data_IF_887289846368
#
_entry.id   IF_887289846368
#
_cell.length_a   1.000
_cell.length_b   1.000
_cell.length_c   1.000
_cell.angle_alpha   90.00
_cell.angle_beta   90.00
_cell.angle_gamma   90.00
#
_symmetry.space_group_name_H-M   'P 1'
#
loop_
_entity.id
_entity.type
_entity.pdbx_description
1 polymer ?
#
# COMPACT_ATOMS: atom_id res chain seq x y z
N UNK A 1 -17.25 20.24 -13.28
CA UNK A 1 -16.63 20.37 -14.95
C UNK A 1 -17.01 21.37 -15.81
N UNK A 2 -18.06 21.15 -16.10
CA UNK A 2 -18.98 22.30 -17.18
C UNK A 2 -18.56 23.42 -16.81
N UNK A 3 -18.71 24.50 -15.83
CA UNK A 3 -18.39 25.79 -15.51
C UNK A 3 -16.57 25.84 -16.11
N UNK A 4 -16.06 25.37 -15.74
CA UNK A 4 -14.53 25.11 -16.33
C UNK A 4 -14.34 25.28 -17.79
N UNK A 5 -15.09 24.44 -18.43
CA UNK A 5 -15.36 24.26 -20.17
C UNK A 5 -16.22 25.31 -20.70
N UNK A 6 -17.23 26.05 -19.93
CA UNK A 6 -17.50 27.09 -20.74
C UNK A 6 -16.52 28.62 -20.45
N UNK A 7 -15.61 28.64 -19.04
CA UNK A 7 -14.64 29.48 -19.47
C UNK A 7 -13.82 29.51 -20.34
N UNK A 8 -13.42 28.11 -20.36
CA UNK A 8 -12.09 27.91 -21.45
C UNK A 8 -12.49 28.44 -22.83
N UNK A 9 -13.67 28.41 -23.98
CA UNK A 9 -14.30 28.86 -24.48
C UNK A 9 -14.48 30.37 -24.51
N UNK A 10 -15.06 30.94 -23.77
CA UNK A 10 -15.02 32.28 -23.51
C UNK A 10 -13.59 33.00 -24.01
N UNK A 11 -12.73 32.47 -23.36
CA UNK A 11 -11.27 32.98 -23.12
C UNK A 11 -10.91 32.79 -24.30
N UNK A 12 -11.12 31.81 -25.08
CA UNK A 12 -10.66 32.21 -26.67
C UNK A 12 -11.59 33.01 -27.48
N UNK A 13 -12.64 33.07 -27.16
CA UNK A 13 -13.08 34.15 -27.75
C UNK A 13 -13.12 35.55 -27.56
N UNK A 14 -12.92 36.02 -26.34
CA UNK A 14 -12.12 37.33 -26.21
C UNK A 14 -10.69 37.41 -26.47
N UNK A 15 -9.71 36.39 -26.63
CA UNK A 15 -8.52 36.07 -26.98
C UNK A 15 -8.34 36.65 -28.52
N UNK A 16 -9.22 36.03 -29.12
CA UNK A 16 -9.43 36.53 -31.05
C UNK A 16 -9.98 38.18 -31.09
N UNK A 17 -11.14 38.01 -29.97
CA UNK A 17 -11.63 39.47 -30.55
C UNK A 17 -10.55 40.53 -29.74
N UNK A 18 -9.86 40.81 -28.69
CA UNK A 18 -8.49 41.35 -28.37
C UNK A 18 -7.72 41.28 -29.48
N UNK A 19 -7.32 40.48 -30.20
CA UNK A 19 -6.08 40.22 -31.18
C UNK A 19 -6.65 40.78 -32.57
N UNK A 20 -7.88 40.79 -33.00
CA UNK A 20 -8.68 41.55 -34.05
C UNK A 20 -8.41 42.77 -33.78
N UNK A 21 -9.14 43.32 -32.55
CA UNK A 21 -9.06 44.82 -32.38
C UNK A 21 -7.69 45.11 -32.08
N UNK A 22 -6.92 44.69 -31.90
CA UNK A 22 -5.36 45.33 -31.83
C UNK A 22 -4.60 45.26 -33.20
N UNK A 23 -5.07 44.46 -34.13
CA UNK A 23 -4.52 44.23 -35.59
C UNK A 23 -5.29 45.47 -35.94
N UNK A 24 -6.40 46.04 -35.86
CA UNK A 24 -7.01 46.95 -36.92
C UNK A 24 -6.40 48.27 -37.02
N UNK A 25 -5.68 48.56 -35.93
CA UNK A 25 -4.44 50.44 -36.32
C UNK A 25 -3.53 49.86 -36.71
N UNK A 26 -2.97 49.06 -36.97
CA UNK A 26 -1.83 48.49 -37.96
C UNK A 26 -1.66 47.92 -39.26
N UNK A 27 -3.23 47.95 -39.61
CA UNK A 27 -3.90 47.72 -41.49
C UNK A 27 -3.54 48.81 -41.63
N UNK A 28 -3.16 49.35 -42.96
CA UNK A 28 -2.35 48.06 -43.95
C UNK A 28 -1.10 48.67 -44.16
N UNK A 29 -0.32 49.50 -43.21
CA UNK A 29 0.86 49.41 -42.93
C UNK A 29 2.29 48.32 -42.59
N UNK A 30 1.33 46.86 -42.12
CA UNK A 30 2.02 45.84 -42.05
C UNK A 30 1.04 44.78 -41.88
N UNK A 31 0.95 44.24 -43.58
CA UNK A 31 -0.20 43.23 -44.04
C UNK A 31 -0.09 41.84 -43.13
N UNK A 32 1.20 41.26 -42.54
CA UNK A 32 1.09 40.29 -41.85
C UNK A 32 0.90 40.21 -40.44
N UNK A 33 1.12 41.63 -39.67
CA UNK A 33 0.51 41.39 -38.50
C UNK A 33 -0.31 40.80 -37.87
N UNK A 34 -1.39 41.36 -38.34
CA UNK A 34 -2.84 40.57 -38.14
C UNK A 34 -2.84 39.41 -38.07
N UNK A 35 -2.26 38.33 -38.88
CA UNK A 35 -2.00 37.03 -38.45
C UNK A 35 -1.30 36.68 -37.80
N UNK A 36 -0.42 37.19 -37.23
CA UNK A 36 0.56 36.94 -35.83
C UNK A 36 -0.20 36.93 -34.93
N UNK A 37 -0.85 38.29 -34.77
CA UNK A 37 -1.65 38.40 -33.57
C UNK A 37 -2.87 37.55 -33.19
N UNK A 38 -3.29 36.98 -34.05
CA UNK A 38 -4.26 35.99 -34.18
C UNK A 38 -3.92 34.79 -33.97
N UNK A 39 -2.67 34.32 -34.51
CA UNK A 39 -2.04 32.87 -34.24
C UNK A 39 -1.47 33.05 -32.51
N UNK A 40 -1.35 33.80 -32.21
CA UNK A 40 -1.06 34.45 -30.94
C UNK A 40 -1.70 33.98 -29.91
N UNK A 41 -3.19 34.32 -30.36
CA UNK A 41 -4.75 34.41 -29.98
C UNK A 41 -4.84 33.01 -30.18
N UNK A 42 -4.63 31.81 -30.86
CA UNK A 42 -4.87 30.48 -31.02
C UNK A 42 -3.52 29.61 -29.95
N UNK A 43 -2.40 30.22 -30.09
CA UNK A 43 -1.66 29.52 -29.06
C UNK A 43 -1.97 29.76 -27.76
N UNK A 44 -2.34 30.72 -26.93
CA UNK A 44 -3.20 30.85 -26.03
C UNK A 44 -4.58 29.98 -25.43
N UNK A 45 -5.21 30.34 -26.18
CA UNK A 45 -5.98 29.56 -25.99
C UNK A 45 -6.51 27.90 -26.01
N UNK A 46 -5.48 27.27 -26.88
CA UNK A 46 -4.76 25.95 -27.06
C UNK A 46 -3.99 25.87 -25.80
N UNK A 47 -3.48 26.99 -25.22
CA UNK A 47 -2.37 26.64 -23.60
C UNK A 47 -3.68 26.15 -22.71
N UNK A 48 -5.01 26.96 -22.41
CA UNK A 48 -6.00 27.39 -21.48
C UNK A 48 -6.58 26.06 -21.43
N UNK A 49 -7.14 25.96 -22.82
CA UNK A 49 -8.66 24.88 -22.95
C UNK A 49 -8.31 23.67 -24.00
N UNK A 50 -7.05 23.43 -24.44
CA UNK A 50 -6.76 22.19 -25.06
C UNK A 50 -7.30 22.56 -26.20
N UNK A 51 -7.43 21.29 -27.41
CA UNK A 51 -8.10 21.39 -28.38
C UNK A 51 -9.45 22.14 -28.82
N UNK A 52 -10.33 21.34 -28.34
CA UNK A 52 -11.89 22.37 -28.54
C UNK A 52 -11.61 23.89 -28.53
N UNK A 53 -11.23 24.36 -27.44
CA UNK A 53 -10.93 26.14 -27.37
C UNK A 53 -9.86 26.86 -28.67
N UNK A 54 -8.93 26.19 -28.64
CA UNK A 54 -7.97 26.41 -30.07
C UNK A 54 -8.55 26.08 -31.40
N UNK A 55 -9.76 25.08 -31.49
CA UNK A 55 -10.45 25.18 -32.50
C UNK A 55 -11.27 26.10 -33.22
N UNK A 56 -11.93 26.58 -32.02
CA UNK A 56 -12.83 27.91 -31.99
C UNK A 56 -11.75 29.17 -32.11
N UNK A 57 -11.15 28.95 -31.58
CA UNK A 57 -10.46 30.49 -31.98
C UNK A 57 -9.74 30.51 -33.19
N UNK A 58 -9.20 29.02 -33.87
CA UNK A 58 -8.39 28.58 -35.14
C UNK A 58 -9.71 29.52 -36.05
N UNK A 59 -10.49 28.74 -36.16
CA UNK A 59 -11.90 28.76 -36.92
C UNK A 59 -12.64 30.70 -36.70
N UNK A 60 -12.97 31.36 -35.76
CA UNK A 60 -12.94 32.43 -35.36
C UNK A 60 -11.66 33.60 -35.92
N UNK A 61 -10.95 33.32 -35.52
CA UNK A 61 -9.25 33.92 -36.09
C UNK A 61 -9.28 34.02 -37.42
N UNK A 62 -9.63 32.89 -38.11
CA UNK A 62 -9.49 32.67 -40.01
C UNK A 62 -10.70 33.75 -40.52
N UNK A 63 -11.84 33.41 -39.94
CA UNK A 63 -13.54 34.37 -40.02
C UNK A 63 -12.60 35.56 -40.11
N UNK A 64 -12.23 36.35 -39.04
CA UNK A 64 -11.83 37.57 -38.99
C UNK A 64 -10.79 38.26 -39.66
N UNK A 65 -9.92 37.25 -39.67
CA UNK A 65 -8.76 37.49 -40.89
C UNK A 65 -9.10 38.21 -42.06
N UNK A 66 -10.21 37.08 -43.10
CA UNK A 66 -10.47 37.28 -44.19
C UNK A 66 -11.57 38.63 -43.79
N UNK A 67 -12.34 38.45 -42.93
CA UNK A 67 -13.04 39.89 -43.55
C UNK A 67 -13.16 40.90 -43.11
N UNK A 68 -11.73 41.54 -42.21
CA UNK A 68 -11.13 42.37 -41.81
C UNK A 68 -10.46 42.67 -42.55
N UNK A 69 -9.36 41.73 -42.97
CA UNK A 69 -7.52 42.15 -43.46
C UNK A 69 -7.19 41.78 -45.19
N UNK A 70 -8.47 40.77 -45.35
CA UNK A 70 -8.37 40.57 -46.64
C UNK A 70 -9.25 41.51 -47.93
N UNK A 71 -8.22 41.54 -49.19
CA UNK A 71 -9.12 42.07 -50.14
C UNK A 71 -9.79 41.60 -50.73
N UNK A 72 -11.45 42.23 -51.26
CA UNK A 72 -12.12 43.14 -50.81
C UNK A 72 -12.31 43.89 -49.44
N UNK A 73 -11.90 44.47 -48.83
CA UNK A 73 -12.37 44.41 -47.09
C UNK A 73 -13.59 44.50 -46.81
N UNK A 74 -14.23 43.79 -45.86
CA UNK A 74 -15.72 43.28 -45.50
C UNK A 74 -16.65 42.20 -46.31
N UNK A 75 -15.90 41.67 -46.96
CA UNK A 75 -16.08 40.32 -48.01
C UNK A 75 -16.14 39.18 -47.51
N UNK A 76 -16.67 37.98 -47.79
CA UNK A 76 -15.93 36.60 -47.70
C UNK A 76 -15.73 35.96 -49.39
N UNK A 77 -14.46 36.46 -49.98
CA UNK A 77 -14.22 36.04 -51.24
C UNK A 77 -12.43 34.87 -51.24
N UNK A 78 -12.64 34.16 -51.28
CA UNK A 78 -11.87 32.95 -51.04
C UNK A 78 -11.49 33.13 -52.62
N UNK A 79 -10.33 34.26 -52.90
CA UNK A 79 -10.12 34.53 -54.58
C UNK A 79 -8.67 34.60 -54.50
N UNK A 80 -7.89 34.53 -53.34
CA UNK A 80 -6.32 33.71 -53.55
C UNK A 80 -5.91 32.52 -53.15
N UNK A 81 -4.72 32.00 -53.65
CA UNK A 81 -4.43 30.51 -53.15
C UNK A 81 -3.26 30.88 -51.88
N UNK A 82 -3.52 31.82 -50.82
CA UNK A 82 -2.70 32.24 -49.69
C UNK A 82 -3.48 31.81 -48.65
N UNK A 83 -4.97 32.06 -48.66
CA UNK A 83 -6.18 32.18 -48.01
C UNK A 83 -6.26 30.75 -47.49
N UNK A 84 -5.87 29.34 -48.19
CA UNK A 84 -6.13 28.34 -47.50
C UNK A 84 -5.30 28.12 -47.05
N UNK A 85 -3.59 28.03 -47.38
CA UNK A 85 -2.38 27.74 -46.42
C UNK A 85 -2.22 28.73 -45.28
N UNK A 86 -3.11 29.71 -45.09
CA UNK A 86 -2.81 30.30 -43.88
C UNK A 86 -4.34 29.66 -42.72
N UNK A 87 -5.40 28.98 -43.11
CA UNK A 87 -5.98 28.56 -42.65
C UNK A 87 -5.19 26.80 -42.05
N UNK A 88 -4.46 26.32 -43.17
CA UNK A 88 -3.46 25.26 -42.72
C UNK A 88 -2.51 25.30 -42.00
N UNK A 89 -1.91 26.50 -41.89
CA UNK A 89 -0.81 27.23 -40.61
C UNK A 89 -1.47 27.14 -39.49
N UNK A 90 -2.99 28.06 -39.50
CA UNK A 90 -3.29 27.97 -38.24
C UNK A 90 -3.68 26.59 -37.21
N UNK A 91 -4.58 25.88 -38.49
CA UNK A 91 -4.81 24.24 -37.93
C UNK A 91 -3.30 23.77 -37.38
N UNK A 92 -2.77 23.73 -38.24
CA UNK A 92 -1.89 23.04 -37.84
C UNK A 92 -0.96 23.29 -36.36
N UNK A 93 -0.60 24.63 -36.12
CA UNK A 93 -0.04 24.92 -34.82
C UNK A 93 -0.95 24.53 -33.19
N UNK A 94 -2.77 25.34 -33.80
CA UNK A 94 -3.55 24.41 -33.01
C UNK A 94 -3.37 23.01 -32.53
N UNK A 95 -3.24 22.26 -33.51
CA UNK A 95 -2.73 20.52 -33.63
C UNK A 95 -1.89 20.58 -32.41
N UNK A 96 -0.81 21.26 -32.66
CA UNK A 96 0.59 20.96 -32.42
C UNK A 96 0.67 21.31 -31.17
N UNK A 97 0.19 22.78 -31.00
CA UNK A 97 0.00 23.15 -29.43
C UNK A 97 -0.65 22.24 -28.43
N UNK A 98 -2.16 22.08 -28.74
CA UNK A 98 -3.33 21.02 -28.50
C UNK A 98 -2.44 20.02 -27.96
N UNK A 99 -1.95 19.08 -28.90
CA UNK A 99 -1.15 17.90 -28.41
C UNK A 99 -0.44 18.05 -27.56
N UNK A 100 1.32 19.30 -27.30
CA UNK A 100 1.72 19.17 -26.94
C UNK A 100 1.29 19.49 -25.30
N UNK A 101 0.69 20.40 -25.08
CA UNK A 101 -0.16 20.81 -24.05
C UNK A 101 -0.87 19.44 -23.13
N UNK A 102 -1.50 18.43 -23.89
CA UNK A 102 -2.08 17.22 -23.84
C UNK A 102 -1.20 16.46 -22.78
N UNK A 103 -0.11 16.41 -23.75
CA UNK A 103 1.13 15.02 -23.74
C UNK A 103 1.82 16.33 -21.88
N UNK A 104 2.02 17.04 -22.12
CA UNK A 104 2.63 17.96 -20.80
C UNK A 104 1.65 17.85 -19.39
N UNK A 105 0.35 17.85 -19.74
CA UNK A 105 -0.84 17.48 -18.65
C UNK A 105 -0.79 16.31 -18.15
N UNK A 106 -0.86 15.42 -18.93
CA UNK A 106 -0.67 13.90 -18.62
C UNK A 106 0.87 13.67 -17.89
N UNK A 107 1.88 14.36 -18.70
CA UNK A 107 3.21 13.82 -17.64
C UNK A 107 3.33 14.82 -16.22
N UNK A 108 2.82 15.22 -16.36
CA UNK A 108 2.29 16.06 -15.15
C UNK A 108 1.66 15.52 -13.83
N UNK A 109 0.43 14.71 -14.83
CA UNK A 109 -0.60 13.79 -13.52
C UNK A 109 0.67 12.89 -13.04
N UNK A 110 0.95 11.84 -14.23
CA UNK A 110 1.50 10.84 -13.56
C UNK A 110 2.88 11.12 -13.02
N UNK A 111 3.27 12.72 -12.81
CA UNK A 111 4.68 12.79 -11.76
C UNK A 111 4.00 13.44 -10.32
N UNK A 112 2.98 13.78 -10.90
CA UNK A 112 2.35 14.24 -9.22
C UNK A 112 1.79 12.98 -8.45
N UNK A 113 0.74 11.71 -9.18
CA UNK A 113 0.89 10.52 -8.44
C UNK A 113 2.18 9.94 -8.19
N UNK A 114 3.04 9.49 -8.81
CA UNK A 114 3.75 8.84 -8.66
C UNK A 114 4.23 9.57 -7.22
N UNK A 115 4.95 10.87 -7.43
CA UNK A 115 5.24 11.59 -5.64
C UNK A 115 3.95 11.63 -4.88
N UNK A 116 3.12 11.33 -5.00
CA UNK A 116 2.23 11.49 -3.72
C UNK A 116 2.24 10.20 -3.29
N UNK A 117 2.10 8.54 -3.98
CA UNK A 117 2.48 7.41 -3.99
C UNK A 117 4.00 7.19 -2.75
N UNK A 118 5.36 7.84 -3.43
CA UNK A 118 6.20 7.85 -3.01
C UNK A 118 6.28 8.82 -1.14
N UNK A 119 5.32 9.62 -1.32
CA UNK A 119 5.73 10.18 0.05
C UNK A 119 4.39 9.57 0.82
N UNK A 120 3.56 8.62 0.80
CA UNK A 120 2.48 8.27 1.13
C UNK A 120 3.29 6.54 2.09
N UNK A 121 4.30 6.01 0.96
CA UNK A 121 5.31 5.52 1.27
C UNK A 121 6.00 5.51 2.26
N UNK A 122 6.98 6.60 2.51
CA UNK A 122 7.91 7.30 3.19
C UNK A 122 7.07 7.86 4.64
N UNK A 123 6.16 7.98 4.58
CA UNK A 123 5.42 8.05 5.65
C UNK A 123 4.97 7.22 6.92
N UNK A 124 4.26 6.04 5.78
CA UNK A 124 4.28 4.67 6.97
C UNK A 124 5.92 4.35 7.18
N UNK A 125 6.21 4.47 6.17
CA UNK A 125 7.99 3.93 6.84
C UNK A 125 8.41 4.47 8.18
N UNK A 126 7.95 6.20 8.39
CA UNK A 126 8.63 6.71 9.49
C UNK A 126 7.89 6.44 10.61
N UNK A 127 6.80 6.52 10.54
CA UNK A 127 5.71 6.29 11.39
C UNK A 127 5.83 4.43 11.57
N UNK A 128 6.12 4.11 11.10
CA UNK A 128 7.15 2.03 11.80
C UNK A 128 8.33 2.77 12.60
N UNK A 129 9.08 3.55 12.06
CA UNK A 129 10.21 3.72 12.91
C UNK A 129 10.25 4.52 14.41
N UNK A 130 9.21 5.35 13.91
CA UNK A 130 8.81 6.03 15.21
C UNK A 130 7.94 5.10 16.56
N UNK A 131 7.12 3.84 15.94
CA UNK A 131 6.88 3.15 16.56
C UNK A 131 7.69 2.25 17.37
N UNK A 132 8.94 1.82 16.00
CA UNK A 132 9.73 0.36 17.16
C UNK A 132 10.69 1.51 17.96
N UNK A 133 11.10 2.93 17.27
CA UNK A 133 11.57 3.44 18.66
C UNK A 133 11.16 3.94 20.04
N UNK A 134 9.43 3.51 19.92
CA UNK A 134 8.49 3.63 21.08
C UNK A 134 9.05 2.16 22.20
N UNK A 135 8.69 1.52 21.07
CA UNK A 135 8.25 -0.05 21.64
C UNK A 135 9.96 -0.52 22.39
N UNK A 136 11.11 0.48 21.43
CA UNK A 136 12.47 -0.38 22.10
C UNK A 136 12.63 0.59 23.26
N UNK A 137 11.98 2.00 24.06
CA UNK A 137 12.41 2.59 24.67
C UNK A 137 11.33 2.56 26.05
N UNK A 138 10.15 1.54 25.77
CA UNK A 138 9.60 1.38 27.26
C UNK A 138 10.12 0.41 27.85
N UNK A 139 10.70 -0.58 27.57
CA UNK A 139 11.61 -1.97 27.56
C UNK A 139 12.75 -1.29 28.36
N UNK A 140 13.34 -0.70 27.76
CA UNK A 140 14.66 -0.05 28.40
C UNK A 140 14.90 0.70 29.52
N UNK A 141 13.99 1.55 29.26
CA UNK A 141 13.48 2.15 30.17
C UNK A 141 13.06 1.71 31.61
N UNK A 142 12.32 0.37 31.79
CA UNK A 142 12.34 -0.70 32.94
C UNK A 142 13.49 -0.90 33.34
N UNK A 143 14.36 -1.43 32.40
CA UNK A 143 15.41 -2.16 33.07
C UNK A 143 16.81 -0.79 33.51
N UNK A 144 16.80 -0.25 32.77
CA UNK A 144 17.57 1.16 33.52
C UNK A 144 17.15 1.83 34.86
N UNK A 145 15.72 1.83 34.99
CA UNK A 145 14.66 2.14 36.13
C UNK A 145 15.16 1.01 37.40
N UNK A 146 15.15 -0.38 37.01
CA UNK A 146 15.32 -1.44 37.61
C UNK A 146 16.89 -1.37 38.34
N UNK A 147 17.47 -1.50 37.25
CA UNK A 147 19.01 -1.52 37.72
C UNK A 147 19.42 -0.07 38.27
N UNK A 148 19.25 1.05 37.98
CA UNK A 148 19.76 2.16 39.05
C UNK A 148 19.05 2.16 40.44
N UNK A 149 17.62 1.19 40.45
CA UNK A 149 16.88 1.37 42.33
C UNK A 149 17.86 -0.09 42.75
N UNK A 150 18.37 -0.78 42.71
CA UNK A 150 19.14 -2.03 42.92
C UNK A 150 20.70 -1.60 42.45
N UNK A 151 20.87 -0.49 42.39
CA UNK A 151 22.85 0.29 42.80
C UNK A 151 22.27 1.11 43.73
N UNK A 152 21.38 1.65 44.42
CA UNK A 152 21.16 2.59 44.77
C UNK A 152 21.46 2.19 46.56
N UNK A 153 22.26 2.67 46.92
CA UNK A 153 23.36 2.40 48.26
C UNK A 153 22.31 3.23 49.52
N UNK A 154 21.70 3.65 49.24
CA UNK A 154 20.79 4.80 50.34
C UNK A 154 19.43 4.17 51.08
N UNK A 155 19.30 2.95 50.01
CA UNK A 155 17.54 2.62 49.97
C UNK A 155 17.58 1.11 49.96
N UNK A 156 17.85 0.68 51.49
CA UNK A 156 17.67 -0.88 51.69
C UNK A 156 16.35 -1.56 51.15
N UNK A 157 17.23 -2.74 50.21
CA UNK A 157 15.87 -3.57 49.42
C UNK A 157 15.57 -4.49 50.27
N UNK A 158 14.13 -4.85 50.30
CA UNK A 158 14.14 -6.58 50.79
C UNK A 158 14.45 -6.85 49.67
N UNK A 159 14.83 -8.71 50.60
CA UNK A 159 15.11 -9.70 49.19
C UNK A 159 14.08 -9.91 48.41
N UNK A 160 12.86 -10.05 48.53
CA UNK A 160 11.60 -9.93 47.58
C UNK A 160 11.75 -8.82 46.66
N UNK A 161 11.58 -7.15 47.21
CA UNK A 161 11.62 -6.44 46.19
C UNK A 161 12.96 -6.80 45.26
N UNK A 162 13.97 -7.09 45.62
CA UNK A 162 15.43 -6.84 45.17
C UNK A 162 15.01 -8.65 44.11
N UNK A 163 14.91 -9.85 43.98
CA UNK A 163 13.84 -10.48 43.09
C UNK A 163 12.94 -9.65 42.19
N UNK A 164 12.48 -9.61 42.89
CA UNK A 164 11.26 -8.54 41.56
C UNK A 164 11.78 -8.13 40.67
N UNK A 165 12.63 -7.24 40.76
CA UNK A 165 13.47 -5.95 40.22
C UNK A 165 14.46 -7.10 38.89
N UNK A 166 15.59 -8.16 39.42
CA UNK A 166 15.58 -8.75 38.68
C UNK A 166 15.26 -9.44 37.74
N UNK A 167 13.81 -10.07 38.27
CA UNK A 167 12.52 -10.69 37.02
C UNK A 167 12.51 -9.29 36.41
N UNK A 168 11.94 -8.59 36.69
CA UNK A 168 11.95 -7.17 35.90
C UNK A 168 12.90 -7.15 34.92
N UNK A 169 13.98 -7.35 35.23
CA UNK A 169 15.41 -7.17 33.93
C UNK A 169 15.24 -7.91 33.22
N UNK A 170 14.94 -9.25 33.76
CA UNK A 170 14.98 -10.61 32.70
C UNK A 170 13.94 -10.59 31.49
N UNK A 171 12.71 -10.22 32.47
CA UNK A 171 11.42 -10.46 31.43
C UNK A 171 11.33 -9.19 30.38
N UNK A 172 12.19 -8.27 30.60
CA UNK A 172 12.02 -6.83 29.64
C UNK A 172 13.08 -7.35 28.41
N UNK A 173 14.49 -7.70 28.60
CA UNK A 173 15.39 -8.30 27.65
C UNK A 173 15.07 -9.23 26.97
N UNK A 174 14.48 -10.27 27.61
CA UNK A 174 13.82 -11.13 26.69
C UNK A 174 12.61 -10.60 25.38
N UNK A 175 12.01 -9.94 26.32
CA UNK A 175 10.80 -9.25 25.54
C UNK A 175 12.04 -8.48 23.89
N UNK A 176 13.25 -7.69 24.36
CA UNK A 176 13.55 -7.09 23.21
C UNK A 176 14.39 -8.17 22.61
N UNK A 177 14.98 -9.35 22.58
CA UNK A 177 15.58 -10.24 22.19
C UNK A 177 14.90 -10.89 21.00
N UNK A 178 13.28 -11.02 22.00
CA UNK A 178 11.81 -11.14 20.73
C UNK A 178 11.51 -10.61 19.40
N UNK A 179 11.83 -9.28 20.48
CA UNK A 179 11.39 -7.94 19.00
C UNK A 179 12.19 -8.32 18.20
N UNK A 180 13.88 -7.90 18.23
CA UNK A 180 14.47 -7.49 17.22
C UNK A 180 14.70 -9.31 16.70
N UNK A 181 14.62 -10.51 17.01
CA UNK A 181 13.91 -11.24 16.06
C UNK A 181 13.09 -11.44 15.28
N UNK A 182 12.05 -11.24 15.71
CA UNK A 182 10.75 -10.73 14.62
C UNK A 182 11.15 -9.78 13.83
N UNK A 183 11.66 -8.58 13.88
CA UNK A 183 11.70 -7.60 13.17
C UNK A 183 12.97 -8.38 12.16
N UNK A 184 14.08 -8.65 12.49
CA UNK A 184 15.45 -9.63 11.11
C UNK A 184 14.32 -10.38 10.65
N UNK A 185 13.52 -11.13 11.08
CA UNK A 185 12.79 -12.42 10.69
C UNK A 185 11.52 -11.41 9.19
N UNK A 186 11.09 -10.33 9.74
CA UNK A 186 10.56 -9.80 8.80
C UNK A 186 11.11 -9.02 7.70
N UNK A 187 11.98 -8.53 7.97
CA UNK A 187 12.73 -8.27 7.31
C UNK A 187 13.26 -9.05 5.95
N UNK A 188 13.46 -10.64 6.26
CA UNK A 188 14.06 -11.56 5.35
C UNK A 188 12.81 -12.24 4.75
N UNK A 189 11.61 -11.94 5.21
CA UNK A 189 10.36 -12.50 4.50
C UNK A 189 10.15 -11.25 3.62
N UNK A 190 10.38 -10.53 3.38
CA UNK A 190 10.23 -9.18 2.55
C UNK A 190 11.05 -8.92 1.65
N UNK A 191 12.35 -8.99 2.38
CA UNK A 191 13.59 -9.17 0.86
C UNK A 191 13.27 -10.13 -0.15
N UNK A 192 12.18 -11.26 0.59
CA UNK A 192 11.58 -12.42 -0.39
C UNK A 192 12.82 -13.42 -0.62
N UNK A 193 12.00 -14.45 0.00
CA UNK A 193 12.62 -16.58 0.39
C UNK A 193 11.95 -16.69 -0.68
N UNK A 194 12.79 -17.52 -1.24
CA UNK A 194 12.77 -19.12 -2.17
C UNK A 194 12.35 -19.90 -0.87
N UNK A 195 10.86 -20.18 -1.23
CA UNK A 195 11.07 -21.76 0.11
C UNK A 195 11.60 -22.90 -0.34
N UNK A 196 11.90 -23.48 0.70
CA UNK A 196 12.63 -24.54 0.33
C UNK A 196 11.34 -26.13 0.55
N UNK A 197 10.76 -26.17 -0.05
CA UNK A 197 9.50 -27.06 -0.28
C UNK A 197 10.21 -28.74 -0.42
N UNK A 198 9.86 -29.05 0.81
CA UNK A 198 10.06 -30.92 1.02
C UNK A 198 8.99 -31.28 1.00
N UNK A 199 9.47 -33.16 1.38
CA UNK A 199 8.28 -33.50 1.14
C UNK A 199 7.95 -33.61 3.45
N UNK A 200 7.29 -33.41 3.74
CA UNK A 200 6.98 -32.89 4.86
C UNK A 200 5.47 -34.09 5.19
N UNK A 201 5.39 -34.58 6.96
CA UNK A 201 4.12 -34.88 7.98
C UNK A 201 3.95 -33.39 8.61
N UNK A 202 2.58 -33.19 7.80
CA UNK A 202 2.22 -32.02 8.43
C UNK A 202 1.89 -32.59 10.32
N UNK A 203 1.41 -33.32 10.67
CA UNK A 203 1.06 -34.17 11.94
C UNK A 203 2.57 -33.51 12.71
N UNK A 204 3.79 -33.98 12.31
CA UNK A 204 4.76 -34.01 12.87
C UNK A 204 5.14 -32.18 13.14
N UNK A 205 5.18 -31.53 12.44
CA UNK A 205 5.50 -30.04 12.20
C UNK A 205 4.47 -29.61 13.28
N UNK A 206 2.88 -29.39 13.29
CA UNK A 206 1.99 -29.21 14.08
C UNK A 206 2.45 -29.77 15.55
N UNK A 207 2.72 -30.94 16.07
CA UNK A 207 2.70 -31.55 17.19
C UNK A 207 4.14 -30.80 17.41
N UNK A 208 5.63 -30.73 16.72
CA UNK A 208 6.34 -30.18 17.82
C UNK A 208 6.58 -29.08 18.14
N UNK A 209 5.68 -27.74 17.15
CA UNK A 209 5.29 -26.61 17.33
C UNK A 209 4.66 -26.58 18.85
N UNK A 210 3.74 -27.36 18.79
CA UNK A 210 2.53 -27.69 20.37
C UNK A 210 3.55 -28.06 21.25
N UNK A 211 4.56 -29.04 20.92
CA UNK A 211 5.72 -29.62 22.16
C UNK A 211 6.56 -27.88 22.96
N UNK A 212 6.89 -27.25 21.80
CA UNK A 212 7.68 -26.26 22.38
C UNK A 212 7.23 -25.03 22.78
N UNK A 213 5.96 -24.89 22.59
CA UNK A 213 4.82 -24.04 22.85
C UNK A 213 4.09 -24.51 24.04
N UNK A 214 4.39 -25.68 24.59
CA UNK A 214 3.37 -25.98 25.64
C UNK A 214 3.23 -25.25 27.14
N UNK A 215 5.12 -24.34 27.61
CA UNK A 215 4.82 -24.04 28.30
C UNK A 215 4.16 -22.60 28.07
N UNK A 216 4.04 -21.55 27.13
CA UNK A 216 3.16 -20.53 27.17
C UNK A 216 2.44 -21.07 27.48
N UNK A 217 1.52 -22.30 26.53
CA UNK A 217 0.23 -22.70 26.46
C UNK A 217 -0.36 -22.83 27.74
N UNK A 218 0.58 -23.48 28.53
CA UNK A 218 0.16 -24.02 30.36
C UNK A 218 -0.82 -25.34 30.26
N UNK A 219 -1.95 -24.84 31.30
CA UNK A 219 -2.83 -26.01 31.55
C UNK A 219 -3.90 -25.34 30.53
N UNK A 220 -4.17 -25.00 29.44
CA UNK A 220 -5.16 -24.78 28.54
C UNK A 220 -5.37 -26.35 27.94
N UNK A 221 -7.28 -26.52 27.68
CA UNK A 221 -8.27 -27.66 27.01
C UNK A 221 -6.92 -27.81 25.39
N UNK A 222 -6.05 -28.20 24.74
CA UNK A 222 -5.80 -28.21 23.95
C UNK A 222 -6.48 -29.68 22.53
N UNK A 223 -7.37 -29.17 21.83
CA UNK A 223 -7.97 -30.27 21.11
C UNK A 223 -6.89 -30.44 19.80
N UNK A 224 -6.25 -31.34 19.60
CA UNK A 224 -5.29 -31.68 18.26
C UNK A 224 -5.82 -32.90 17.43
N UNK A 225 -6.45 -32.07 16.42
CA UNK A 225 -7.14 -32.95 14.90
C UNK A 225 -6.35 -33.00 13.75
N UNK A 226 -5.60 -33.70 13.80
CA UNK A 226 -4.60 -34.02 12.59
C UNK A 226 -4.20 -35.41 12.68
N UNK A 227 -4.97 -36.14 11.32
CA UNK A 227 -4.76 -37.68 11.22
C UNK A 227 -3.07 -37.83 11.01
N UNK A 228 -2.99 -38.79 11.28
CA UNK A 228 -1.65 -39.58 11.09
C UNK A 228 -1.58 -40.14 9.59
N UNK A 229 -3.22 -40.44 9.06
CA UNK A 229 -3.26 -40.62 8.08
C UNK A 229 -3.01 -40.11 6.42
N UNK A 230 -2.71 -38.54 7.06
CA UNK A 230 -2.56 -37.61 6.03
C UNK A 230 -1.31 -38.57 4.99
N UNK A 231 -1.62 -37.61 3.52
CA UNK A 231 -0.41 -37.96 3.09
C UNK A 231 0.92 -37.03 3.41
N UNK A 232 2.19 -37.15 3.15
CA UNK A 232 3.28 -36.29 2.63
C UNK A 232 2.36 -35.48 1.51
N UNK A 233 3.25 -33.70 2.22
CA UNK A 233 2.98 -32.54 1.10
C UNK A 233 3.93 -31.96 0.70
N UNK A 234 4.20 -31.38 -0.19
CA UNK A 234 5.98 -30.49 -0.67
C UNK A 234 5.25 -28.67 -0.22
N UNK A 235 5.71 -28.93 1.39
CA UNK A 235 5.65 -27.17 1.43
C UNK A 235 7.10 -26.58 1.92
N UNK A 236 7.38 -25.80 2.71
CA UNK A 236 8.55 -25.45 3.36
C UNK A 236 8.24 -25.20 4.90
N UNK A 237 8.63 -26.70 5.85
CA UNK A 237 7.94 -26.72 6.82
C UNK A 237 9.23 -25.76 8.31
N UNK A 238 9.81 -24.80 7.37
CA UNK A 238 10.13 -23.58 8.43
C UNK A 238 9.66 -22.36 8.65
N UNK A 239 8.70 -21.91 7.04
CA UNK A 239 7.76 -20.78 6.93
C UNK A 239 6.46 -21.57 7.86
N UNK A 240 6.36 -22.66 8.04
CA UNK A 240 4.85 -23.20 8.37
C UNK A 240 5.16 -23.50 9.75
N UNK A 241 6.44 -23.83 10.58
CA UNK A 241 6.22 -23.98 11.63
C UNK A 241 6.39 -22.35 12.03
N UNK A 242 7.12 -21.31 11.51
CA UNK A 242 7.34 -19.77 11.87
C UNK A 242 5.74 -19.07 12.11
N UNK A 243 5.50 -19.59 10.97
CA UNK A 243 3.33 -19.09 10.97
C UNK A 243 2.92 -20.05 11.84
N UNK A 244 2.62 -21.06 12.67
CA UNK A 244 2.01 -21.73 13.61
C UNK A 244 2.23 -21.17 14.85
N UNK A 245 3.86 -20.99 15.07
CA UNK A 245 4.37 -20.54 16.53
C UNK A 245 3.92 -19.18 16.79
N UNK A 246 3.87 -18.45 15.77
CA UNK A 246 3.08 -16.81 15.79
C UNK A 246 1.73 -16.99 16.06
N UNK A 247 1.26 -17.46 15.30
CA UNK A 247 -0.30 -18.28 15.75
C UNK A 247 -0.67 -18.60 17.38
N UNK A 248 -0.21 -19.50 17.74
CA UNK A 248 -0.08 -19.98 18.94
C UNK A 248 0.24 -19.36 19.85
N UNK A 249 1.69 -18.24 20.01
CA UNK A 249 2.26 -17.28 20.71
C UNK A 249 1.00 -16.09 21.17
N UNK A 250 0.79 -15.62 19.69
CA UNK A 250 -0.73 -14.84 19.78
C UNK A 250 -2.08 -15.49 20.35
N UNK A 251 -2.47 -16.61 20.58
CA UNK A 251 -3.12 -17.27 21.53
C UNK A 251 -2.68 -17.64 23.08
N UNK A 252 -1.52 -17.82 23.01
CA UNK A 252 -1.39 -17.75 25.04
C UNK A 252 -0.73 -16.24 25.20
N UNK A 253 -0.82 -15.05 24.38
CA UNK A 253 -0.71 -13.83 24.75
C UNK A 253 -2.10 -13.04 25.55
N UNK A 254 -2.57 -13.35 24.18
CA UNK A 254 -3.85 -12.77 23.77
C UNK A 254 -5.52 -13.26 24.42
N UNK A 255 -5.01 -14.96 24.59
CA UNK A 255 -6.23 -14.70 25.56
C UNK A 255 -6.28 -15.23 27.03
N UNK A 256 -7.24 -15.20 27.87
CA UNK A 256 -7.17 -15.72 29.43
C UNK A 256 -6.63 -17.29 29.28
N UNK A 257 -5.79 -17.22 30.35
CA UNK A 257 -5.32 -18.51 30.61
C UNK A 257 -6.88 -19.28 30.85
N UNK A 258 -6.41 -20.81 30.66
CA UNK A 258 -7.33 -21.71 30.32
C UNK A 258 -8.66 -21.84 29.31
N UNK A 259 -8.26 -21.53 28.74
CA UNK A 259 -8.88 -20.77 27.45
C UNK A 259 -9.15 -21.97 26.38
N UNK A 260 -9.94 -22.66 25.89
CA UNK A 260 -9.67 -23.90 25.11
C UNK A 260 -9.17 -23.40 24.03
N UNK A 261 -8.36 -24.53 23.66
CA UNK A 261 -7.73 -24.05 21.58
C UNK A 261 -7.86 -25.83 20.92
N UNK A 262 -8.41 -25.46 19.80
CA UNK A 262 -8.52 -26.51 18.74
C UNK A 262 -7.00 -26.10 17.70
N UNK A 263 -6.45 -27.18 16.98
CA UNK A 263 -5.66 -27.22 15.83
C UNK A 263 -6.16 -28.44 15.01
N UNK A 264 -6.80 -27.91 14.10
CA UNK A 264 -6.61 -29.18 12.73
C UNK A 264 -5.84 -28.81 11.60
N UNK A 265 -5.55 -29.90 11.07
CA UNK A 265 -4.91 -30.13 9.87
C UNK A 265 -5.63 -31.19 9.09
N UNK A 266 -5.65 -30.34 7.63
CA UNK A 266 -6.31 -30.99 6.51
C UNK A 266 -5.11 -31.08 4.85
N UNK A 267 -5.33 -32.13 4.30
CA UNK A 267 -4.54 -31.94 2.96
C UNK A 267 -5.48 -32.10 2.10
N UNK A 268 -6.59 -31.12 1.59
CA UNK A 268 -7.66 -31.31 0.57
C UNK A 268 -7.48 -30.30 -0.40
N UNK A 269 -7.97 -30.88 -1.92
CA UNK A 269 -7.77 -29.84 -2.97
C UNK A 269 -6.40 -29.47 -3.27
N UNK A 270 -5.00 -30.10 -3.00
CA UNK A 270 -4.08 -29.90 -3.57
C UNK A 270 -3.04 -28.74 -2.58
N UNK A 271 -3.97 -28.89 -1.61
CA UNK A 271 -3.42 -27.57 -0.26
C UNK A 271 -3.10 -28.36 1.05
N UNK A 272 -2.36 -28.12 1.73
CA UNK A 272 -2.04 -28.05 3.35
C UNK A 272 -2.75 -27.00 3.69
N UNK A 273 -4.33 -27.67 4.60
CA UNK A 273 -5.10 -26.18 5.70
C UNK A 273 -4.55 -26.86 6.85
N UNK A 274 -4.34 -25.68 7.85
CA UNK A 274 -4.11 -26.06 9.54
C UNK A 274 -5.20 -24.74 9.77
N UNK A 275 -6.59 -25.03 10.59
CA UNK A 275 -6.96 -24.13 11.46
C UNK A 275 -6.22 -23.86 12.58
N UNK A 276 -5.96 -22.87 13.56
CA UNK A 276 -6.04 -22.80 14.87
C UNK A 276 -6.73 -21.84 15.31
N UNK A 277 -8.06 -22.29 16.48
CA UNK A 277 -9.01 -22.09 16.97
C UNK A 277 -9.60 -21.31 18.46
N UNK A 278 -9.32 -20.56 18.59
CA UNK A 278 -9.82 -20.13 20.42
C UNK A 278 -10.68 -20.04 20.66
N UNK A 279 -11.05 -20.48 21.75
CA UNK A 279 -12.16 -19.71 22.72
C UNK A 279 -12.22 -17.97 23.53
N UNK A 280 -11.11 -16.87 23.13
CA UNK A 280 -11.03 -16.13 23.55
C UNK A 280 -11.80 -14.83 23.19
N UNK A 281 -11.53 -13.33 23.16
CA UNK A 281 -12.69 -12.67 22.63
C UNK A 281 -12.89 -12.23 21.07
N UNK A 282 -11.83 -13.30 20.60
CA UNK A 282 -12.50 -13.03 18.97
C UNK A 282 -11.68 -11.74 18.48
N UNK A 283 -12.18 -11.19 16.86
CA UNK A 283 -11.65 -10.38 16.41
C UNK A 283 -12.77 -9.97 15.63
N UNK A 284 -13.23 -8.35 15.88
CA UNK A 284 -14.24 -8.19 15.10
C UNK A 284 -14.10 -8.23 13.96
N UNK A 285 -14.72 -8.16 12.57
CA UNK A 285 -14.81 -8.23 11.18
C UNK A 285 -14.28 -6.76 10.47
N UNK A 286 -14.55 -5.64 11.08
CA UNK A 286 -14.00 -4.48 10.97
C UNK A 286 -12.40 -4.43 11.07
N UNK A 287 -11.80 -4.95 11.61
CA UNK A 287 -10.22 -4.88 11.89
C UNK A 287 -9.49 -6.30 11.56
N UNK A 288 -10.23 -7.15 10.83
CA UNK A 288 -9.52 -8.86 10.37
C UNK A 288 -8.62 -8.54 9.63
N UNK A 289 -8.60 -7.49 8.71
CA UNK A 289 -7.85 -6.99 7.68
C UNK A 289 -6.65 -6.18 8.55
N UNK A 290 -6.92 -5.36 9.12
CA UNK A 290 -5.95 -4.98 9.82
C UNK A 290 -4.96 -5.34 11.13
N UNK A 291 -5.43 -6.45 11.46
CA UNK A 291 -4.30 -7.01 12.58
C UNK A 291 -3.87 -8.03 11.84
N UNK A 292 -3.47 -8.22 10.59
CA UNK A 292 -2.14 -8.56 9.98
C UNK A 292 -1.08 -7.22 9.68
N UNK A 293 -2.01 -5.84 9.74
CA UNK A 293 -0.75 -5.05 9.94
C UNK A 293 0.44 -4.62 10.70
N UNK A 294 1.93 -4.47 10.02
CA UNK A 294 3.27 -4.50 10.88
C UNK A 294 2.81 -3.72 12.09
N UNK A 295 2.97 -3.51 13.45
CA UNK A 295 2.98 -2.99 14.80
C UNK A 295 1.30 -3.10 15.02
N UNK A 296 0.58 -3.16 14.29
CA UNK A 296 -0.85 -3.17 14.61
C UNK A 296 -1.28 -3.96 15.87
N UNK A 297 -1.89 -3.04 16.51
CA UNK A 297 -2.68 -3.93 17.86
C UNK A 297 -3.86 -3.65 18.36
N UNK A 298 -4.62 -4.11 18.79
CA UNK A 298 -6.22 -3.74 18.68
C UNK A 298 -6.55 -2.96 20.18
N UNK A 299 -5.83 -3.02 21.33
CA UNK A 299 -5.83 -2.25 22.55
C UNK A 299 -4.33 -1.40 22.42
N UNK A 300 -4.50 -0.24 23.20
CA UNK A 300 -3.63 0.47 24.08
C UNK A 300 -2.92 0.13 25.32
N UNK A 301 -1.36 -0.57 25.00
CA UNK A 301 -0.96 -1.28 26.35
C UNK A 301 -1.22 -3.23 26.59
N UNK A 302 -1.50 -3.49 25.18
CA UNK A 302 -1.34 -4.84 25.04
C UNK A 302 0.37 -5.84 25.42
N UNK A 303 0.76 -6.91 25.46
CA UNK A 303 1.76 -7.26 25.43
C UNK A 303 2.01 -7.79 23.86
N UNK A 304 2.90 -7.58 23.42
CA UNK A 304 3.63 -8.41 21.97
C UNK A 304 3.92 -6.95 21.33
N UNK A 305 4.78 -7.49 19.93
CA UNK A 305 5.21 -6.60 19.34
C UNK A 305 4.69 -6.35 18.11
N UNK A 306 3.31 -6.79 17.85
CA UNK A 306 2.93 -6.68 16.63
C UNK A 306 3.40 -6.83 15.47
N UNK A 307 4.16 -7.74 15.11
CA UNK A 307 4.67 -8.34 14.59
C UNK A 307 4.38 -9.75 14.40
N UNK A 308 4.01 -10.20 15.13
CA UNK A 308 3.81 -11.47 14.94
C UNK A 308 2.75 -12.25 13.89
N UNK A 309 1.32 -11.91 13.93
CA UNK A 309 0.34 -12.08 13.17
C UNK A 309 0.73 -11.34 11.31
N UNK A 310 1.78 -10.53 11.28
CA UNK A 310 2.46 -9.39 10.04
C UNK A 310 3.14 -11.04 9.69
N UNK A 311 4.19 -11.24 10.66
CA UNK A 311 4.78 -12.46 9.97
C UNK A 311 4.69 -14.00 9.70
N UNK A 312 3.53 -14.20 10.59
CA UNK A 312 2.63 -15.67 10.62
C UNK A 312 1.90 -15.28 9.23
N UNK A 313 1.98 -14.04 8.63
CA UNK A 313 0.93 -13.95 6.85
C UNK A 313 2.53 -14.18 6.07
N UNK A 314 3.21 -13.16 6.37
CA UNK A 314 4.09 -13.08 5.32
C UNK A 314 4.93 -14.45 5.10
N UNK A 315 5.19 -15.07 5.99
CA UNK A 315 5.84 -16.68 5.77
C UNK A 315 5.10 -17.22 5.07
N UNK A 316 3.37 -17.48 5.02
CA UNK A 316 2.42 -18.06 4.62
C UNK A 316 2.28 -17.70 3.30
N UNK A 317 2.28 -16.48 2.78
CA UNK A 317 2.84 -15.73 1.46
C UNK A 317 3.73 -16.22 0.76
N UNK A 318 4.95 -16.10 1.47
CA UNK A 318 6.01 -16.77 0.99
C UNK A 318 6.21 -17.91 0.13
N UNK A 319 5.17 -18.38 0.24
CA UNK A 319 4.84 -19.89 0.00
C UNK A 319 3.51 -20.21 -0.84
N UNK A 320 3.24 -18.99 -1.27
CA UNK A 320 2.00 -18.70 -2.55
C UNK A 320 0.49 -19.21 -1.40
N UNK A 321 0.86 -19.18 -0.62
CA UNK A 321 -0.22 -19.61 1.12
C UNK A 321 -0.92 -18.29 1.03
N UNK A 322 -2.06 -18.16 1.87
CA UNK A 322 -2.85 -17.50 2.53
C UNK A 322 -3.25 -18.10 3.68
N UNK A 323 -3.06 -16.55 4.19
CA UNK A 323 -3.56 -16.37 5.99
C UNK A 323 -5.00 -15.74 6.51
N UNK A 324 -6.02 -16.52 6.96
CA UNK A 324 -7.34 -16.01 7.28
C UNK A 324 -7.50 -15.90 8.30
N UNK A 325 -8.32 -15.02 8.56
CA UNK A 325 -9.40 -14.65 9.99
C UNK A 325 -10.44 -14.75 10.16
N UNK A 326 -11.24 -15.87 10.95
CA UNK A 326 -12.90 -15.84 11.16
C UNK A 326 -13.50 -15.92 12.57
N UNK A 327 -14.98 -15.73 12.56
CA UNK A 327 -15.36 -16.56 13.84
C UNK A 327 -14.78 -17.78 14.35
N UNK A 328 -14.50 -18.41 15.53
CA UNK A 328 -13.75 -19.30 16.28
C UNK A 328 -15.84 -20.13 16.22
N UNK A 329 -15.58 -21.94 15.91
CA UNK A 329 -16.86 -22.29 16.46
C UNK A 329 -16.69 -22.42 18.04
N UNK A 330 -15.64 -22.12 18.74
CA UNK A 330 -15.37 -21.72 19.99
C UNK A 330 -15.53 -20.56 20.50
N UNK A 331 -16.19 -19.34 19.92
CA UNK A 331 -16.43 -18.43 20.43
C UNK A 331 -15.22 -16.90 20.39
N UNK A 332 -14.05 -17.46 20.03
CA UNK A 332 -12.80 -16.56 19.84
C UNK A 332 -12.12 -16.33 18.14
N UNK A 333 -11.33 -16.35 17.99
CA UNK A 333 -10.76 -16.32 16.63
C UNK A 333 -10.26 -17.71 16.04
N UNK A 334 -10.50 -17.66 14.58
CA UNK A 334 -10.24 -18.83 13.93
C UNK A 334 -9.62 -18.26 12.93
N UNK A 335 -7.64 -18.72 13.30
CA UNK A 335 -6.86 -18.36 12.07
C UNK A 335 -6.77 -19.72 10.99
N UNK A 336 -6.84 -19.24 9.80
CA UNK A 336 -6.75 -20.42 8.63
C UNK A 336 -6.02 -20.16 7.77
N UNK A 337 -4.61 -21.31 8.20
CA UNK A 337 -3.46 -21.09 7.42
C UNK A 337 -3.77 -21.83 6.17
N UNK A 338 -3.52 -21.52 5.09
CA UNK A 338 -3.26 -22.48 3.35
C UNK A 338 -2.34 -22.54 2.97
N UNK A 339 -1.56 -23.51 2.29
CA UNK A 339 -0.48 -23.51 1.68
C UNK A 339 -0.48 -24.35 0.59
N UNK A 340 -0.31 -24.05 -0.58
CA UNK A 340 -0.27 -24.76 -1.91
C UNK A 340 0.61 -26.03 -1.60
N UNK A 341 0.06 -27.42 -2.10
CA UNK A 341 1.55 -28.20 -2.23
C UNK A 341 1.26 -28.29 -3.70
N UNK A 342 3.13 -28.29 -3.19
CA UNK A 342 3.90 -28.04 -4.64
C UNK A 342 3.45 -29.28 -5.92
N UNK A 343 3.23 -29.74 -5.97
CA UNK A 343 2.34 -30.81 -6.75
C UNK A 343 1.19 -30.33 -7.56
N UNK A 344 0.64 -29.74 -6.40
CA UNK A 344 -0.82 -29.27 -7.15
C UNK A 344 -0.37 -28.20 -8.46
N UNK A 345 0.31 -26.93 -7.87
CA UNK A 345 1.48 -26.04 -8.74
C UNK A 345 1.89 -26.92 -10.15
N UNK A 346 2.79 -27.67 -10.02
CA UNK A 346 3.20 -28.71 -11.14
C UNK A 346 2.61 -29.21 -12.31
N UNK A 347 1.61 -29.30 -12.22
CA UNK A 347 0.20 -29.84 -12.24
C UNK A 347 -0.23 -29.02 -13.39
N UNK A 348 -0.64 -28.19 -12.57
CA UNK A 348 -1.38 -26.18 -13.02
C UNK A 348 -0.24 -26.00 -13.58
N UNK A 349 0.38 -25.88 -13.93
CA UNK A 349 1.58 -25.03 -14.80
C UNK A 349 2.15 -26.18 -16.53
N UNK A 350 1.67 -27.43 -16.22
CA UNK A 350 2.10 -28.41 -16.99
C UNK A 350 0.35 -28.44 -17.71
N UNK A 351 -0.38 -27.65 -18.17
CA UNK A 351 -1.99 -27.68 -18.90
C UNK A 351 -1.78 -26.30 -19.58
#
# INVERSE_FOLDING_TARGET
MWKRRGLAYLVSLVTVAVATLAALPAYPAANDFPALLLLAAVAISASVGGYGPAIVSTLAGFLLLDFFFENPPYSFTISDVGTPLDLIAFLFVAVLLGTLNARLRAARQHASAARAEAEAALRTRDEALATVSHDLRTPLTAIKTSVSTLRNPGTPLADGTRLELLGTIEAEADRLVHFVSDALTMTRLEAGITPDRQWNALGEIVSAVLDRLNPLLGDRPVTFDVPDTLPLARFDAGLLEQALSNLLENVGVHTPPGTALSIMGRIDDGCVRVEVSDAGPGIPPALRDRVFGKFERLSDGGIGTGLGLAIARAATEAQDGQLLVEDSPLGGARFILIVPNALALEMADAR
#
